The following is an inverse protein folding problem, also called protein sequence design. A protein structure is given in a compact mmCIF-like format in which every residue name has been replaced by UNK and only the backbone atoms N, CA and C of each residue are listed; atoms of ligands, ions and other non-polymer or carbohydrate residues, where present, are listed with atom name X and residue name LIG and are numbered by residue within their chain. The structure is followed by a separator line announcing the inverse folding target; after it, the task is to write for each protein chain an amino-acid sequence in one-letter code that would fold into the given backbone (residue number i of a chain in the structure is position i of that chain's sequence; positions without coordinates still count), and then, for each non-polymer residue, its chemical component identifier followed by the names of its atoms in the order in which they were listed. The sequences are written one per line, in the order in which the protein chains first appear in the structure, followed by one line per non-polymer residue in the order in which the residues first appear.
data_IF_019579111622
#
_entry.id   IF_019579111622
#
_cell.length_a   1.000
_cell.length_b   1.000
_cell.length_c   1.000
_cell.angle_alpha   90.00
_cell.angle_beta   90.00
_cell.angle_gamma   90.00
#
_symmetry.space_group_name_H-M   'P 1'
#
loop_
_entity.id
_entity.type
_entity.pdbx_description
1 polymer ?
#
# COMPACT_ATOMS: atom_id res chain seq x y z
N UNK A 1 0.72 10.50 -8.51
CA UNK A 1 1.65 10.06 -7.49
C UNK A 1 0.40 10.27 -6.43
N UNK A 2 0.10 9.54 -5.96
CA UNK A 2 -1.21 9.81 -4.56
C UNK A 2 -0.16 8.89 -3.55
N UNK A 3 0.53 9.96 -2.16
CA UNK A 3 0.91 9.23 -1.29
C UNK A 3 0.44 9.23 -0.23
N UNK A 4 -0.66 7.97 -0.55
CA UNK A 4 -1.27 7.98 1.21
C UNK A 4 -0.48 7.00 2.18
N UNK A 5 -0.58 8.45 2.90
CA UNK A 5 0.30 8.21 4.16
C UNK A 5 -0.82 8.05 5.03
N UNK A 6 -1.28 6.95 5.76
CA UNK A 6 -1.69 6.45 6.34
C UNK A 6 -1.03 6.44 7.48
N UNK A 7 -1.31 7.63 8.67
CA UNK A 7 -1.06 7.36 9.75
C UNK A 7 -1.59 6.55 10.52
N UNK A 8 -0.79 5.54 11.07
CA UNK A 8 -1.08 4.04 11.80
C UNK A 8 -0.88 5.12 12.96
N UNK A 9 -1.87 5.31 13.85
CA UNK A 9 -1.82 5.82 15.19
C UNK A 9 -3.14 5.25 15.65
N UNK A 10 -2.69 4.26 17.40
CA UNK A 10 -3.82 3.26 17.92
C UNK A 10 -4.86 4.13 18.42
N UNK A 11 -5.46 5.67 17.99
CA UNK A 11 -6.32 6.19 18.36
C UNK A 11 -7.69 5.75 17.85
N UNK A 12 -7.63 4.86 16.44
CA UNK A 12 -8.91 4.69 15.88
C UNK A 12 -9.53 3.00 16.09
N UNK A 13 -8.86 2.03 16.31
CA UNK A 13 -8.93 1.02 16.55
C UNK A 13 -9.69 0.40 17.72
N UNK A 14 -9.79 1.65 19.05
CA UNK A 14 -10.15 1.53 20.51
C UNK A 14 -11.70 2.40 19.87
N UNK A 15 -11.93 2.89 19.26
CA UNK A 15 -13.59 3.60 18.90
C UNK A 15 -14.61 2.94 18.59
N UNK A 16 -14.64 1.92 18.07
CA UNK A 16 -15.62 0.50 17.75
C UNK A 16 -16.30 -0.16 19.01
N UNK A 17 -15.55 -0.73 20.05
CA UNK A 17 -15.17 -1.36 20.96
C UNK A 17 -15.91 -0.35 22.49
N UNK A 18 -15.91 0.70 22.52
CA UNK A 18 -16.43 1.43 23.35
C UNK A 18 -18.16 2.25 22.95
N UNK A 19 -18.46 2.48 22.01
CA UNK A 19 -19.65 3.03 21.48
C UNK A 19 -20.74 2.92 21.54
N UNK A 20 -21.55 1.36 22.48
CA UNK A 20 -22.26 1.17 22.85
C UNK A 20 -22.70 1.58 24.21
N UNK A 21 -23.24 3.08 24.22
CA UNK A 21 -24.36 3.05 25.25
C UNK A 21 -23.73 5.07 25.53
N UNK A 22 -22.74 5.74 24.35
CA UNK A 22 -23.05 7.01 24.73
C UNK A 22 -23.98 7.65 23.80
N UNK A 23 -24.86 8.48 24.58
CA UNK A 23 -25.90 9.48 23.71
C UNK A 23 -24.96 10.16 22.46
N UNK A 24 -26.35 10.66 21.23
CA UNK A 24 -25.75 11.26 20.07
C UNK A 24 -24.81 12.00 20.42
N UNK A 25 -24.94 12.94 21.35
CA UNK A 25 -24.63 13.90 21.80
C UNK A 25 -22.98 14.23 22.00
N UNK A 26 -22.88 12.74 22.76
CA UNK A 26 -21.69 12.25 22.98
C UNK A 26 -20.05 11.97 22.55
N UNK A 27 -20.95 11.12 21.49
CA UNK A 27 -20.52 10.99 20.49
C UNK A 27 -19.85 11.81 19.16
N UNK A 28 -20.80 12.66 18.85
CA UNK A 28 -20.47 13.68 18.31
C UNK A 28 -19.33 14.90 18.98
N UNK A 29 -19.37 15.11 20.04
CA UNK A 29 -18.33 15.84 20.98
C UNK A 29 -17.01 15.14 20.60
N UNK A 30 -17.00 13.77 20.73
CA UNK A 30 -15.96 12.58 20.79
C UNK A 30 -15.18 12.89 19.68
N UNK A 31 -16.08 12.69 18.41
CA UNK A 31 -15.38 12.78 17.23
C UNK A 31 -15.09 13.93 16.89
N UNK A 32 -15.63 14.86 17.29
CA UNK A 32 -15.06 16.54 17.09
C UNK A 32 -13.60 16.49 17.51
N UNK A 33 -13.11 16.46 18.84
CA UNK A 33 -12.08 16.20 20.11
C UNK A 33 -11.34 15.42 18.97
N UNK A 34 -11.61 14.58 18.72
CA UNK A 34 -10.29 13.34 18.04
C UNK A 34 -9.63 14.03 16.94
N UNK A 35 -10.78 14.79 16.05
CA UNK A 35 -10.75 15.40 14.86
C UNK A 35 -9.10 16.67 15.15
N UNK A 36 -9.40 17.53 16.09
CA UNK A 36 -9.19 18.50 16.79
C UNK A 36 -7.53 17.83 17.16
N UNK A 37 -7.50 17.53 17.51
CA UNK A 37 -6.48 16.51 18.09
C UNK A 37 -5.25 16.01 16.74
N UNK A 38 -6.21 15.25 16.16
CA UNK A 38 -5.78 14.93 14.26
C UNK A 38 -5.09 16.15 13.79
N UNK A 39 -5.62 17.12 13.89
CA UNK A 39 -5.40 18.66 13.42
C UNK A 39 -3.83 19.40 13.85
N UNK A 40 -3.64 18.95 15.15
CA UNK A 40 -2.79 18.95 15.67
C UNK A 40 -1.29 18.40 14.76
N UNK A 41 -1.60 17.45 14.86
CA UNK A 41 -0.46 16.39 14.37
C UNK A 41 -0.26 16.08 13.09
N UNK A 42 -1.22 16.92 12.38
CA UNK A 42 -1.36 16.72 10.66
C UNK A 42 -0.70 18.03 10.46
N UNK A 43 -1.05 19.05 11.15
CA UNK A 43 -0.19 20.41 10.83
C UNK A 43 1.20 20.06 11.21
N UNK A 44 1.72 19.32 12.29
CA UNK A 44 3.20 19.67 12.28
C UNK A 44 3.77 18.32 11.92
N UNK A 45 3.03 17.55 10.85
CA UNK A 45 3.57 16.62 10.37
C UNK A 45 4.00 16.73 9.16
N UNK A 46 2.83 17.76 8.43
CA UNK A 46 3.39 18.11 7.02
C UNK A 46 4.37 19.45 7.03
N UNK A 47 4.80 20.41 8.33
CA UNK A 47 6.18 20.86 8.58
C UNK A 47 7.25 20.21 8.52
N UNK A 48 7.19 19.37 9.64
CA UNK A 48 8.15 18.44 9.70
C UNK A 48 8.78 17.21 8.25
N UNK A 49 7.67 16.56 7.93
CA UNK A 49 8.08 16.32 6.58
C UNK A 49 8.39 17.19 5.32
N UNK A 50 7.90 18.46 5.53
CA UNK A 50 8.08 19.35 4.13
C UNK A 50 7.10 18.41 3.10
N UNK A 51 6.30 18.10 3.40
CA UNK A 51 5.13 17.78 2.85
C UNK A 51 4.32 18.83 1.75
N UNK A 52 4.50 18.80 0.64
CA UNK A 52 4.06 19.97 -0.73
C UNK A 52 3.19 19.62 -2.12
N UNK A 53 2.75 20.30 -2.48
CA UNK A 53 1.52 19.45 -3.65
C UNK A 53 0.00 19.63 -2.91
N UNK A 54 -0.47 18.49 -3.55
CA UNK A 54 -2.20 17.97 -3.17
C UNK A 54 -1.50 17.63 -1.95
N UNK A 55 -2.53 17.73 -1.12
CA UNK A 55 -2.78 17.15 0.09
C UNK A 55 -4.07 16.94 0.79
N UNK A 56 -4.75 15.40 1.20
CA UNK A 56 -6.24 15.10 0.85
C UNK A 56 -5.52 14.37 2.32
N UNK A 57 -6.71 14.92 2.93
CA UNK A 57 -6.85 15.16 4.73
C UNK A 57 -8.15 13.77 4.52
N UNK A 58 -8.58 12.95 5.20
CA UNK A 58 -9.00 11.73 5.60
C UNK A 58 -9.82 11.93 6.95
N UNK A 59 -11.09 13.15 7.05
CA UNK A 59 -11.25 13.58 8.95
C UNK A 59 -12.64 12.16 9.06
N UNK A 60 -12.68 12.00 10.07
CA UNK A 60 -13.94 11.17 11.02
C UNK A 60 -15.03 11.96 10.66
N UNK A 61 -16.23 11.40 10.34
CA UNK A 61 -17.16 11.72 9.45
C UNK A 61 -18.23 12.46 11.04
N UNK A 62 -18.77 13.67 10.77
CA UNK A 62 -18.95 14.77 11.46
C UNK A 62 -20.93 15.06 10.78
N UNK A 63 -21.68 14.84 11.73
CA UNK A 63 -22.86 15.12 11.26
C UNK A 63 -23.45 16.84 11.75
N UNK A 64 -22.82 17.46 12.06
CA UNK A 64 -22.64 19.12 12.37
C UNK A 64 -22.31 19.69 12.26
N UNK A 65 -22.82 20.39 10.95
CA UNK A 65 -22.19 21.56 10.25
C UNK A 65 -21.01 22.27 10.97
N UNK A 66 -21.22 22.82 12.20
CA UNK A 66 -20.62 23.55 13.26
C UNK A 66 -19.28 22.42 13.67
N UNK A 67 -19.34 21.30 13.89
CA UNK A 67 -18.31 20.08 14.06
C UNK A 67 -17.29 20.40 13.14
N UNK A 68 -17.42 20.34 11.57
CA UNK A 68 -16.82 20.41 10.48
C UNK A 68 -16.00 21.78 10.71
N UNK A 69 -16.63 23.01 10.72
CA UNK A 69 -16.22 24.33 10.52
C UNK A 69 -15.31 24.65 11.55
N UNK A 70 -15.34 23.90 12.70
CA UNK A 70 -14.46 24.22 14.10
C UNK A 70 -12.91 23.37 13.37
N UNK A 71 -13.56 22.04 13.32
CA UNK A 71 -11.88 21.54 12.24
C UNK A 71 -11.81 22.11 10.96
N UNK A 72 -11.83 22.40 10.16
CA UNK A 72 -11.58 22.98 9.38
C UNK A 72 -10.36 24.93 9.58
N UNK A 73 -11.23 25.58 10.35
CA UNK A 73 -10.76 26.51 10.85
C UNK A 73 -9.41 25.95 11.44
N UNK A 74 -9.78 25.20 12.57
CA UNK A 74 -8.14 24.86 13.62
C UNK A 74 -7.13 24.55 12.17
N UNK A 75 -7.62 23.94 11.77
CA UNK A 75 -6.55 23.49 10.63
C UNK A 75 -5.95 24.40 9.87
N UNK A 76 -6.96 25.24 9.30
CA UNK A 76 -6.44 26.78 8.69
C UNK A 76 -5.70 27.49 9.06
N UNK A 77 -6.26 27.88 10.49
CA UNK A 77 -4.95 28.53 11.52
C UNK A 77 -4.15 27.96 11.88
N UNK A 78 -3.20 26.80 11.88
CA UNK A 78 -2.17 26.28 12.24
C UNK A 78 -1.52 25.89 10.96
N UNK A 79 -2.14 25.76 9.64
CA UNK A 79 -0.95 26.36 8.51
C UNK A 79 -0.58 27.76 8.52
N UNK A 80 -1.04 28.95 8.77
CA UNK A 80 -1.31 29.61 8.60
C UNK A 80 0.16 30.11 9.15
N UNK A 81 0.71 29.65 10.39
CA UNK A 81 1.59 29.69 10.88
C UNK A 81 2.83 29.22 10.02
N UNK A 82 2.58 28.45 8.88
CA UNK A 82 3.62 27.73 8.07
C UNK A 82 4.43 29.04 7.83
N UNK A 83 5.62 28.58 6.74
CA UNK A 83 6.23 29.70 5.96
C UNK A 83 6.25 29.45 4.68
N UNK A 84 5.28 27.92 3.91
CA UNK A 84 5.08 28.02 2.73
C UNK A 84 3.35 28.47 2.36
N UNK A 85 3.26 28.91 1.63
CA UNK A 85 1.70 29.18 1.37
C UNK A 85 1.25 28.02 1.03
N UNK A 86 0.16 28.06 1.56
CA UNK A 86 -1.25 26.76 1.76
C UNK A 86 -2.29 27.38 1.88
N UNK A 87 -3.42 26.62 0.58
CA UNK A 87 -4.64 27.44 0.65
C UNK A 87 -5.61 25.54 0.94
N UNK A 88 -6.29 25.78 2.32
CA UNK A 88 -7.19 24.70 2.50
C UNK A 88 -8.86 25.11 1.82
N UNK A 89 -9.04 24.16 0.91
CA UNK A 89 -10.67 23.78 0.60
C UNK A 89 -11.68 23.77 1.77
N UNK A 90 -12.82 24.29 1.36
CA UNK A 90 -14.02 23.85 2.20
C UNK A 90 -13.87 21.90 2.78
N UNK A 91 -14.51 21.75 3.41
CA UNK A 91 -14.73 19.84 3.86
C UNK A 91 -15.69 19.88 2.64
N UNK A 92 -15.50 18.20 2.16
CA UNK A 92 -16.66 17.77 1.09
C UNK A 92 -17.32 17.19 2.35
N UNK A 93 -18.61 16.66 1.57
CA UNK A 93 -19.69 15.82 2.32
C UNK A 93 -19.42 14.57 3.12
N UNK A 94 -18.17 14.12 2.68
CA UNK A 94 -17.20 12.32 3.08
C UNK A 94 -16.27 12.90 3.63
N UNK A 95 -16.38 14.71 4.65
CA UNK A 95 -15.12 14.55 5.49
C UNK A 95 -13.86 14.75 4.58
N UNK A 96 -13.58 15.33 3.92
CA UNK A 96 -12.21 15.17 3.26
C UNK A 96 -11.66 16.24 3.02
N UNK A 97 -10.80 17.25 3.10
CA UNK A 97 -10.13 18.33 3.40
C UNK A 97 -9.07 18.25 2.56
N UNK A 98 -9.36 18.82 1.43
CA UNK A 98 -7.80 19.23 0.02
C UNK A 98 -7.29 20.63 0.46
N UNK A 99 -5.79 19.85 0.54
CA UNK A 99 -4.85 21.34 1.06
C UNK A 99 -3.82 21.44 -0.27
N UNK A 100 -3.41 22.82 -1.08
CA UNK A 100 -2.56 22.79 -1.87
C UNK A 100 -1.46 23.75 -0.94
N UNK A 101 -0.04 23.15 -0.76
CA UNK A 101 0.70 23.54 -0.35
C UNK A 101 1.91 23.74 -1.16
N UNK A 102 2.30 25.12 -1.10
CA UNK A 102 3.49 25.63 -2.42
C UNK A 102 4.75 24.09 -2.06
N UNK A 103 5.59 23.60 -3.10
CA UNK A 103 6.74 22.90 -2.61
C UNK A 103 7.94 23.92 -2.75
N UNK A 104 8.71 24.05 -1.26
CA UNK A 104 9.63 25.16 -1.41
C UNK A 104 11.16 24.46 -1.66
N UNK A 105 11.44 22.70 -1.21
CA UNK A 105 12.21 21.82 -1.55
C UNK A 105 11.84 20.82 -1.63
N UNK A 106 12.54 19.54 -2.05
CA UNK A 106 12.31 18.44 -1.70
C UNK A 106 11.79 17.97 -0.52
N UNK A 107 10.74 17.21 -0.37
CA UNK A 107 10.11 16.58 0.96
C UNK A 107 11.28 15.56 1.38
N UNK A 108 11.45 15.57 2.98
CA UNK A 108 11.95 14.93 3.62
C UNK A 108 12.30 13.21 2.87
N UNK A 109 10.93 13.03 2.83
CA UNK A 109 11.20 11.80 2.14
C UNK A 109 12.10 11.06 0.55
N UNK A 110 12.08 12.28 0.22
CA UNK A 110 12.86 11.83 -1.10
C UNK A 110 14.75 12.27 -0.67
N UNK A 111 14.66 12.91 0.43
CA UNK A 111 16.16 12.83 0.82
C UNK A 111 16.79 11.88 2.00
N UNK A 112 15.93 11.16 2.39
CA UNK A 112 15.64 9.78 3.28
C UNK A 112 15.98 8.95 3.07
N UNK A 113 14.75 8.78 2.02
CA UNK A 113 14.45 7.07 1.29
C UNK A 113 15.01 7.66 -0.27
N UNK A 114 14.90 6.18 -0.58
CA UNK A 114 14.74 5.49 -1.91
C UNK A 114 13.96 4.72 -2.36
N UNK A 115 13.64 4.48 -3.65
CA UNK A 115 12.91 3.46 -4.06
C UNK A 115 13.03 2.14 -4.08
N UNK A 116 11.90 1.31 -3.03
CA UNK A 116 12.24 -0.15 -2.45
C UNK A 116 12.56 -0.88 -3.93
N UNK A 117 14.08 -1.67 -3.51
CA UNK A 117 14.46 -2.52 -4.99
C UNK A 117 13.69 -3.56 -4.87
N UNK A 118 12.52 -3.86 -3.80
CA UNK A 118 11.59 -5.23 -3.97
C UNK A 118 10.63 -5.18 -4.82
N UNK A 119 10.05 -4.22 -4.92
CA UNK A 119 9.05 -3.61 -5.24
C UNK A 119 8.67 -2.50 -5.81
N UNK A 120 9.72 -1.70 -6.26
CA UNK A 120 9.76 -0.46 -7.19
C UNK A 120 9.41 0.81 -6.46
N UNK A 121 9.05 0.90 -5.91
CA UNK A 121 8.03 1.69 -4.53
C UNK A 121 6.47 0.99 -5.23
N UNK A 122 5.97 0.41 -5.39
CA UNK A 122 4.53 -0.07 -5.73
C UNK A 122 3.67 -0.52 -4.36
N UNK A 123 4.86 -0.56 -3.21
CA UNK A 123 4.36 -0.93 -1.61
C UNK A 123 3.46 -2.24 -1.72
N UNK A 124 3.76 -3.63 -2.68
CA UNK A 124 3.15 -4.54 -2.48
C UNK A 124 3.98 -5.76 -3.96
N UNK A 125 4.12 -6.82 -3.35
CA UNK A 125 4.98 -7.68 -4.36
C UNK A 125 3.50 -8.78 -4.80
N UNK A 126 3.86 -10.02 -5.69
CA UNK A 126 2.84 -10.57 -6.10
C UNK A 126 2.92 -11.28 -5.35
N UNK A 127 1.96 -12.43 -4.90
CA UNK A 127 1.66 -13.60 -3.98
C UNK A 127 2.42 -14.57 -4.51
N UNK A 128 2.99 -15.48 -3.26
CA UNK A 128 3.27 -16.81 -4.20
C UNK A 128 1.96 -17.82 -4.99
N UNK A 129 0.71 -17.17 -4.91
CA UNK A 129 -0.53 -18.02 -5.50
C UNK A 129 -0.30 -18.07 -6.46
N UNK A 130 -0.14 -16.45 -7.26
CA UNK A 130 0.31 -15.71 -8.61
C UNK A 130 1.23 -16.05 -9.13
N UNK A 131 2.67 -16.19 -8.34
CA UNK A 131 4.12 -16.99 -8.61
C UNK A 131 3.30 -18.03 -9.18
N UNK A 132 3.52 -19.10 -8.46
CA UNK A 132 2.58 -20.45 -8.81
C UNK A 132 1.69 -21.05 -10.30
N UNK A 133 0.93 -19.61 -10.54
CA UNK A 133 0.07 -19.93 -11.24
C UNK A 133 0.65 -19.06 -12.70
N UNK A 134 1.82 -18.40 -12.61
CA UNK A 134 2.59 -17.95 -13.59
C UNK A 134 3.65 -18.72 -14.40
N UNK A 135 3.79 -19.89 -13.32
CA UNK A 135 5.14 -20.76 -13.54
C UNK A 135 4.09 -21.66 -14.23
N UNK A 136 2.90 -21.88 -14.15
CA UNK A 136 2.14 -23.10 -14.65
C UNK A 136 1.72 -22.44 -15.86
N UNK A 137 1.36 -21.50 -16.34
CA UNK A 137 1.24 -20.80 -17.30
C UNK A 137 1.62 -20.95 -18.79
N UNK A 138 3.52 -20.27 -17.80
CA UNK A 138 4.38 -20.52 -18.97
C UNK A 138 4.96 -21.92 -19.49
N UNK A 139 4.83 -22.56 -18.49
CA UNK A 139 4.67 -24.05 -18.20
C UNK A 139 4.49 -24.77 -19.33
N UNK A 140 3.27 -24.20 -18.98
CA UNK A 140 1.82 -25.33 -20.32
C UNK A 140 1.82 -24.77 -21.44
N UNK A 141 2.40 -23.16 -21.63
CA UNK A 141 2.76 -23.09 -23.02
C UNK A 141 4.36 -23.64 -23.49
N UNK A 142 4.93 -24.15 -22.66
CA UNK A 142 6.32 -24.99 -23.63
C UNK A 142 5.59 -26.36 -23.37
N UNK A 143 4.45 -26.88 -22.90
CA UNK A 143 4.72 -28.11 -22.45
C UNK A 143 3.07 -28.75 -23.46
N UNK A 144 2.85 -27.82 -24.85
CA UNK A 144 2.16 -27.90 -25.96
C UNK A 144 2.15 -29.38 -26.33
N UNK A 145 1.05 -29.68 -27.30
CA UNK A 145 0.94 -31.12 -27.95
C UNK A 145 1.57 -30.87 -28.98
N UNK A 146 2.57 -32.51 -28.93
CA UNK A 146 3.77 -32.01 -30.16
C UNK A 146 5.00 -31.78 -29.38
N UNK A 147 5.14 -30.97 -28.42
CA UNK A 147 6.84 -30.26 -28.01
C UNK A 147 7.58 -31.40 -27.73
N UNK A 148 8.63 -31.22 -27.33
CA UNK A 148 9.54 -32.48 -26.99
C UNK A 148 9.41 -32.94 -25.83
N UNK A 149 9.76 -34.15 -25.30
CA UNK A 149 9.61 -34.47 -23.71
C UNK A 149 11.14 -33.30 -23.20
N UNK A 150 11.25 -32.37 -22.53
CA UNK A 150 12.61 -32.01 -22.16
C UNK A 150 11.92 -31.39 -20.71
N UNK A 151 12.89 -31.48 -19.96
CA UNK A 151 12.87 -30.80 -18.58
C UNK A 151 12.70 -29.24 -18.37
N UNK A 152 11.30 -28.92 -17.91
CA UNK A 152 10.69 -27.62 -17.44
C UNK A 152 11.79 -26.78 -16.56
N UNK A 153 12.48 -25.96 -16.85
CA UNK A 153 13.57 -25.12 -15.17
C UNK A 153 12.49 -23.39 -15.35
N UNK A 154 12.21 -23.70 -14.09
CA UNK A 154 11.43 -22.05 -13.89
C UNK A 154 12.45 -21.38 -12.56
N UNK A 155 12.69 -20.74 -12.90
CA UNK A 155 13.48 -19.88 -12.40
C UNK A 155 13.13 -18.54 -11.83
N UNK A 156 13.37 -18.05 -10.20
CA UNK A 156 12.64 -17.40 -9.63
C UNK A 156 13.64 -17.01 -8.78
N UNK A 157 12.88 -15.52 -7.50
CA UNK A 157 13.80 -15.33 -6.75
C UNK A 157 14.09 -16.40 -5.33
N UNK A 158 14.87 -16.22 -4.89
CA UNK A 158 15.21 -17.24 -4.03
C UNK A 158 14.25 -17.72 -3.13
N UNK A 159 13.86 -16.49 -2.58
CA UNK A 159 12.83 -16.52 -1.43
C UNK A 159 11.51 -17.17 -1.70
N UNK A 160 10.73 -16.95 -3.48
CA UNK A 160 10.03 -17.49 -3.72
C UNK A 160 9.90 -18.93 -4.06
N UNK A 161 11.41 -19.48 -4.28
CA UNK A 161 11.98 -20.78 -4.89
C UNK A 161 11.82 -21.48 -3.73
N UNK A 162 12.40 -20.96 -2.77
CA UNK A 162 12.64 -21.83 -1.39
C UNK A 162 10.89 -22.34 -0.74
N UNK A 163 9.80 -21.06 -1.25
CA UNK A 163 8.69 -21.84 -0.69
C UNK A 163 7.85 -22.29 -1.69
N UNK A 164 7.69 -22.06 -2.80
CA UNK A 164 7.15 -23.10 -3.80
C UNK A 164 8.06 -24.33 -4.13
N UNK A 165 9.58 -24.96 -3.10
CA UNK A 165 9.46 -25.97 -4.12
C UNK A 165 9.03 -27.02 -2.89
N UNK A 166 8.09 -26.97 -1.89
CA UNK A 166 7.19 -28.20 -1.47
C UNK A 166 6.04 -28.25 -2.23
N UNK A 167 5.81 -27.22 -3.14
CA UNK A 167 4.45 -27.67 -4.04
C UNK A 167 5.06 -28.03 -5.38
N UNK A 168 6.03 -28.53 -5.39
CA UNK A 168 6.36 -29.24 -7.43
C UNK A 168 5.72 -29.91 -7.73
N UNK A 169 5.25 -30.86 -6.91
CA UNK A 169 4.22 -32.09 -7.53
C UNK A 169 3.32 -31.58 -7.57
N UNK A 170 2.34 -30.62 -6.71
CA UNK A 170 1.38 -30.11 -7.00
C UNK A 170 1.56 -29.11 -8.17
N UNK A 171 2.40 -28.20 -8.35
CA UNK A 171 2.78 -27.53 -9.70
C UNK A 171 2.59 -28.39 -11.45
N UNK A 172 3.38 -29.54 -10.93
CA UNK A 172 3.63 -30.86 -12.11
C UNK A 172 2.30 -31.13 -12.31
N UNK A 173 1.53 -31.43 -11.45
CA UNK A 173 -0.02 -31.37 -12.26
C UNK A 173 -0.84 -30.43 -12.34
N UNK A 174 -0.77 -29.71 -11.77
CA UNK A 174 -1.36 -27.96 -12.84
C UNK A 174 -0.78 -28.29 -13.67
N UNK A 175 0.45 -28.15 -14.58
CA UNK A 175 0.79 -28.11 -15.99
C UNK A 175 0.05 -28.84 -16.79
N UNK A 176 -0.08 -30.32 -16.70
CA UNK A 176 -0.39 -31.56 -17.48
C UNK A 176 -0.10 -32.51 -16.85
N UNK A 177 -0.41 -32.91 -15.67
CA UNK A 177 0.21 -34.12 -15.35
C UNK A 177 1.59 -34.39 -15.49
N UNK A 178 2.79 -34.06 -15.63
CA UNK A 178 4.24 -34.38 -15.98
C UNK A 178 4.38 -34.87 -14.59
N UNK A 179 5.37 -35.49 -14.91
CA UNK A 179 6.33 -36.48 -14.12
C UNK A 179 7.12 -34.80 -12.74
N UNK A 180 6.70 -35.16 -11.96
CA UNK A 180 7.32 -34.18 -11.41
C UNK A 180 9.07 -33.75 -11.10
N UNK A 181 9.84 -35.09 -11.25
CA UNK A 181 11.20 -34.82 -12.14
C UNK A 181 11.47 -34.10 -13.20
N UNK A 182 10.26 -33.61 -13.77
CA UNK A 182 10.26 -32.88 -15.45
C UNK A 182 10.21 -31.56 -15.32
N UNK A 183 9.76 -31.08 -13.69
CA UNK A 183 9.19 -29.67 -12.98
C UNK A 183 10.65 -29.27 -11.94
N UNK A 184 11.80 -28.79 -12.31
CA UNK A 184 13.13 -28.13 -11.90
C UNK A 184 12.77 -26.56 -11.19
N UNK A 185 12.60 -26.26 -9.88
CA UNK A 185 12.64 -24.64 -9.18
C UNK A 185 14.01 -24.37 -9.40
N UNK A 186 14.61 -23.38 -10.02
CA UNK A 186 15.68 -22.95 -9.35
C UNK A 186 15.77 -21.75 -8.98
N UNK A 187 16.62 -21.66 -8.09
CA UNK A 187 16.99 -20.07 -7.53
C UNK A 187 17.57 -19.26 -7.87
N UNK A 188 16.79 -17.97 -8.91
CA UNK A 188 18.01 -16.58 -9.09
C UNK A 188 18.13 -15.50 -8.90
N UNK A 189 19.30 -15.04 -8.11
CA UNK A 189 19.88 -14.00 -7.55
C UNK A 189 19.30 -12.87 -8.04
N UNK A 190 19.42 -12.86 -9.42
CA UNK A 190 19.27 -12.07 -10.55
C UNK A 190 17.04 -11.65 -10.41
N UNK A 191 16.47 -12.73 -10.87
CA UNK A 191 15.12 -12.34 -10.86
C UNK A 191 14.83 -11.39 -9.29
N UNK A 192 14.18 -10.64 -9.75
CA UNK A 192 12.79 -9.65 -8.83
C UNK A 192 12.08 -11.11 -8.26
N UNK A 193 11.66 -10.03 -6.79
CA UNK A 193 10.71 -10.70 -6.15
C UNK A 193 8.99 -11.43 -6.76
N UNK A 194 8.83 -10.43 -8.33
CA UNK A 194 7.53 -10.69 -9.05
C UNK A 194 7.92 -11.40 -10.65
N UNK A 195 8.86 -11.79 -10.61
CA UNK A 195 9.75 -11.93 -11.86
C UNK A 195 9.33 -14.09 -12.10
N UNK A 196 8.89 -14.06 -12.98
CA UNK A 196 8.75 -15.93 -12.92
C UNK A 196 9.57 -16.18 -14.96
N UNK A 197 10.38 -16.76 -14.96
CA UNK A 197 10.77 -17.33 -15.87
C UNK A 197 11.21 -18.95 -16.29
N UNK A 198 10.20 -19.79 -17.23
CA UNK A 198 9.98 -21.12 -17.59
C UNK A 198 10.85 -20.93 -19.05
N UNK A 199 11.53 -22.12 -18.71
CA UNK A 199 12.16 -22.45 -20.13
C UNK A 199 12.84 -23.87 -20.06
N UNK A 200 12.91 -23.80 -21.16
CA UNK A 200 13.46 -25.93 -21.99
C UNK A 200 14.20 -26.24 -21.15
N UNK A 201 14.89 -26.88 -20.17
CA UNK A 201 15.91 -27.48 -19.49
C UNK A 201 16.92 -28.77 -20.52
N UNK A 202 18.19 -28.05 -20.66
CA UNK A 202 19.19 -28.70 -21.45
C UNK A 202 19.17 -30.40 -21.07
#
# INVERSE_FOLDING_TARGET
MTIEHKLRGSAADGLEEGAVGLGRGDLEETLLRTNLEAVREIARQIRLRDLGGLIVIDFIDMQRAASREAVLQALSERLRRDRARSRVLPMSEFGLVEITRQRSRPGLDRQLLRSCPACDGAGRVRSLATLQHEVVRQARRLNAPGSAPGTLVARLAPEATRELRPRAAEIARAIGDIPPDRLRLEADPAMGPDDVLVVEGT
#
